data_IF_332486079039
#
_entry.id   IF_332486079039
#
_cell.length_a   1.000
_cell.length_b   1.000
_cell.length_c   1.000
_cell.angle_alpha   90.00
_cell.angle_beta   90.00
_cell.angle_gamma   90.00
#
_symmetry.space_group_name_H-M   'P 1'
#
loop_
_entity.id
_entity.type
_entity.pdbx_description
1 polymer ?
#
# COMPACT_ATOMS: atom_id res chain seq x y z
N UNK A 1 -40.32 -22.53 45.58
CA UNK A 1 -39.79 -22.46 43.94
C UNK A 1 -39.26 -23.44 44.06
N UNK A 2 -39.66 -24.59 42.83
CA UNK A 2 -39.28 -25.27 42.36
C UNK A 2 -37.97 -25.28 41.64
N UNK A 3 -37.04 -26.41 41.86
CA UNK A 3 -35.55 -25.98 41.22
C UNK A 3 -35.27 -25.72 39.48
N UNK A 4 -36.30 -26.47 39.21
CA UNK A 4 -36.85 -26.29 37.76
C UNK A 4 -36.60 -24.28 37.25
N UNK A 5 -37.82 -23.49 38.24
CA UNK A 5 -37.78 -22.37 38.17
C UNK A 5 -37.00 -21.54 38.46
N UNK A 6 -35.53 -21.88 39.45
CA UNK A 6 -34.79 -21.00 39.47
C UNK A 6 -34.05 -20.94 38.56
N UNK A 7 -33.31 -22.52 37.85
CA UNK A 7 -32.54 -23.11 37.09
C UNK A 7 -32.99 -21.53 35.24
N UNK A 8 -34.48 -21.73 35.13
CA UNK A 8 -35.05 -21.33 34.05
C UNK A 8 -34.79 -20.00 34.18
N UNK A 9 -34.97 -19.24 35.24
CA UNK A 9 -34.68 -17.71 35.69
C UNK A 9 -32.92 -17.14 35.66
N UNK A 10 -32.63 -18.04 36.01
CA UNK A 10 -30.56 -17.73 35.85
C UNK A 10 -30.52 -17.79 34.74
N UNK A 11 -31.01 -18.87 33.48
CA UNK A 11 -30.39 -19.37 32.57
C UNK A 11 -30.98 -18.00 31.93
N UNK A 12 -31.99 -17.51 31.95
CA UNK A 12 -33.04 -16.79 31.42
C UNK A 12 -32.12 -15.67 31.21
N UNK A 13 -31.53 -15.13 32.47
CA UNK A 13 -30.65 -13.86 33.13
C UNK A 13 -29.04 -13.97 32.54
N UNK A 14 -28.54 -14.99 32.10
CA UNK A 14 -27.23 -15.74 31.32
C UNK A 14 -27.47 -15.12 30.30
N UNK A 15 -28.88 -15.53 29.06
CA UNK A 15 -28.99 -15.25 27.98
C UNK A 15 -29.40 -13.52 27.80
N UNK A 16 -29.66 -12.95 28.58
CA UNK A 16 -30.11 -11.62 28.43
C UNK A 16 -28.65 -10.92 28.88
N UNK A 17 -28.13 -11.59 29.53
CA UNK A 17 -26.84 -10.69 29.63
C UNK A 17 -26.15 -11.10 28.63
N UNK A 18 -25.78 -12.22 28.03
CA UNK A 18 -24.89 -12.56 26.99
C UNK A 18 -25.63 -11.72 25.39
N UNK A 19 -27.15 -11.36 25.53
CA UNK A 19 -27.31 -10.93 24.47
C UNK A 19 -27.30 -9.66 24.39
N UNK A 20 -26.79 -8.74 25.32
CA UNK A 20 -26.85 -7.30 25.60
C UNK A 20 -25.28 -7.03 25.52
N UNK A 21 -24.21 -8.40 25.84
CA UNK A 21 -22.84 -7.99 25.75
C UNK A 21 -22.62 -8.20 23.91
N UNK A 22 -23.32 -9.39 23.76
CA UNK A 22 -23.35 -9.24 22.19
C UNK A 22 -23.57 -8.62 20.87
N UNK A 23 -24.92 -7.77 21.47
CA UNK A 23 -25.54 -6.48 21.02
C UNK A 23 -24.40 -5.08 20.86
N UNK A 24 -23.64 -4.98 21.97
CA UNK A 24 -22.55 -3.94 22.42
C UNK A 24 -21.79 -4.14 21.04
N UNK A 25 -20.99 -4.84 21.29
CA UNK A 25 -20.20 -5.68 20.04
C UNK A 25 -20.75 -5.43 18.82
N UNK A 26 -21.64 -5.56 18.60
CA UNK A 26 -22.24 -5.74 17.10
C UNK A 26 -22.26 -3.78 16.89
N UNK A 27 -22.82 -3.08 17.97
CA UNK A 27 -22.78 -1.97 18.00
C UNK A 27 -21.47 -1.60 17.52
N UNK A 28 -20.33 -1.57 18.54
CA UNK A 28 -18.80 -1.21 18.14
C UNK A 28 -18.80 -1.51 17.26
N UNK A 29 -18.98 -2.87 16.88
CA UNK A 29 -17.68 -3.17 15.26
C UNK A 29 -18.71 -2.70 13.98
N UNK A 30 -20.08 -2.45 14.22
CA UNK A 30 -21.05 -1.71 12.86
C UNK A 30 -20.39 0.18 13.36
N UNK A 31 -20.05 0.44 14.47
CA UNK A 31 -20.29 1.83 14.31
C UNK A 31 -18.74 1.53 13.37
N UNK A 32 -17.67 1.27 14.10
CA UNK A 32 -15.99 1.23 13.37
C UNK A 32 -15.84 1.32 11.83
N UNK A 33 -16.70 0.05 12.20
CA UNK A 33 -17.13 -0.24 10.09
C UNK A 33 -17.23 1.06 9.68
N UNK A 34 -18.70 1.83 10.12
CA UNK A 34 -19.26 2.78 9.31
C UNK A 34 -18.19 3.85 9.47
N UNK A 35 -17.99 4.57 10.24
CA UNK A 35 -16.39 5.08 10.69
C UNK A 35 -15.55 5.29 9.66
N UNK A 36 -14.98 3.97 9.33
CA UNK A 36 -14.07 4.41 8.83
C UNK A 36 -14.71 3.80 7.02
N UNK A 37 -15.47 3.31 6.81
CA UNK A 37 -16.45 3.65 5.42
C UNK A 37 -16.52 4.96 4.91
N UNK A 38 -16.92 5.91 6.33
CA UNK A 38 -17.80 6.99 5.80
C UNK A 38 -16.44 8.39 6.14
N UNK A 39 -16.42 8.86 7.59
CA UNK A 39 -15.69 9.96 8.22
C UNK A 39 -14.28 10.09 8.49
N UNK A 40 -13.77 8.35 8.99
CA UNK A 40 -12.31 8.15 8.87
C UNK A 40 -12.08 7.83 7.85
N UNK A 41 -12.89 8.03 6.61
CA UNK A 41 -11.90 7.50 5.32
C UNK A 41 -11.83 8.68 4.38
N UNK A 42 -10.42 9.41 4.47
CA UNK A 42 -10.16 10.96 4.23
C UNK A 42 -8.51 10.41 3.86
N UNK A 43 -8.06 11.26 2.64
CA UNK A 43 -6.84 11.69 2.19
C UNK A 43 -5.70 11.74 3.37
N UNK A 44 -4.78 11.13 3.48
CA UNK A 44 -3.81 11.54 4.30
C UNK A 44 -2.46 11.60 3.54
N UNK A 45 -2.02 13.16 4.16
CA UNK A 45 -0.78 13.58 3.65
C UNK A 45 0.54 13.67 4.45
N UNK A 46 1.66 13.60 4.07
CA UNK A 46 3.12 13.74 4.66
C UNK A 46 2.88 13.19 6.03
N UNK A 47 2.19 12.07 6.54
CA UNK A 47 2.29 11.67 7.44
C UNK A 47 2.76 10.35 7.88
N UNK A 48 3.40 9.40 6.57
CA UNK A 48 3.78 8.76 6.93
C UNK A 48 5.40 8.40 7.90
N UNK A 49 5.27 7.27 8.71
CA UNK A 49 6.68 7.08 9.03
C UNK A 49 7.83 6.15 8.60
N UNK A 50 8.76 6.38 8.94
CA UNK A 50 9.81 5.24 8.59
C UNK A 50 9.42 3.49 8.57
N UNK A 51 8.89 3.39 9.68
CA UNK A 51 8.13 2.19 9.63
C UNK A 51 6.95 1.64 9.11
N UNK A 52 6.16 2.45 8.79
CA UNK A 52 5.07 2.67 7.92
C UNK A 52 5.49 2.27 6.39
N UNK A 53 6.55 2.51 5.58
CA UNK A 53 7.42 2.04 4.66
C UNK A 53 7.87 1.51 4.86
N UNK A 54 8.41 0.78 5.57
CA UNK A 54 9.63 -0.28 6.07
C UNK A 54 9.46 -1.54 4.87
N UNK A 55 7.96 -1.98 4.23
CA UNK A 55 7.40 -2.69 3.63
C UNK A 55 8.33 -2.46 1.90
N UNK A 56 8.68 -1.11 1.90
CA UNK A 56 8.76 -0.84 0.38
C UNK A 56 9.95 -1.20 -0.03
N UNK A 57 10.88 -1.13 0.68
CA UNK A 57 12.53 -1.90 0.77
C UNK A 57 12.66 -3.40 1.18
N UNK A 58 11.53 -3.90 1.58
CA UNK A 58 11.72 -5.39 1.79
C UNK A 58 11.42 -6.11 0.89
N UNK A 59 10.46 -5.58 -0.13
CA UNK A 59 9.57 -6.10 -1.02
C UNK A 59 10.52 -5.92 -2.25
N UNK A 60 11.04 -5.39 -2.49
CA UNK A 60 12.62 -5.13 -3.60
C UNK A 60 13.89 -5.68 -3.00
N UNK A 61 14.31 -6.66 -1.63
CA UNK A 61 15.27 -7.09 -0.99
C UNK A 61 16.20 -5.79 -0.61
N UNK A 62 15.75 -4.96 -1.05
CA UNK A 62 17.30 -3.45 -0.32
C UNK A 62 17.23 -3.53 1.11
N UNK A 63 16.42 -4.18 1.81
CA UNK A 63 16.14 -3.84 3.58
C UNK A 63 16.22 -2.49 3.90
N UNK A 64 14.64 -2.56 4.92
CA UNK A 64 14.51 -1.59 5.61
C UNK A 64 15.40 -0.67 6.43
N UNK A 65 16.27 -0.60 6.79
CA UNK A 65 17.32 -0.52 7.60
C UNK A 65 18.22 0.70 6.80
N UNK A 66 17.92 0.85 5.73
CA UNK A 66 18.41 1.71 4.51
C UNK A 66 17.80 3.08 4.84
N UNK A 67 16.54 3.34 5.45
CA UNK A 67 15.53 4.14 5.09
C UNK A 67 16.25 5.34 6.00
N UNK A 68 16.51 6.70 5.39
CA UNK A 68 16.78 7.59 6.15
C UNK A 68 15.63 8.67 6.50
N UNK A 69 14.70 8.60 5.72
CA UNK A 69 13.46 9.51 5.94
C UNK A 69 12.62 9.42 4.65
N UNK A 70 11.27 9.58 5.01
CA UNK A 70 10.21 9.76 4.30
C UNK A 70 10.01 11.09 4.08
N UNK A 71 10.14 12.07 3.07
CA UNK A 71 9.77 13.05 2.38
C UNK A 71 8.95 13.92 1.99
N UNK A 72 7.61 12.60 1.26
CA UNK A 72 6.24 12.56 1.38
C UNK A 72 5.70 11.84 0.98
N UNK A 73 4.42 11.97 1.34
CA UNK A 73 3.87 10.57 2.05
C UNK A 73 2.10 11.35 0.91
N UNK A 74 1.22 9.89 0.77
CA UNK A 74 0.12 10.24 -0.21
C UNK A 74 -0.81 9.56 -0.19
N UNK A 75 -1.94 8.45 0.90
CA UNK A 75 -2.78 7.86 0.88
C UNK A 75 -4.00 8.12 0.53
N UNK A 76 -4.59 7.84 -0.22
CA UNK A 76 -6.50 8.25 -0.73
C UNK A 76 -6.91 8.18 0.20
N UNK A 77 -8.24 8.03 0.53
CA UNK A 77 -9.58 6.87 0.52
C UNK A 77 -9.74 6.06 0.12
N UNK A 78 -9.69 4.93 0.65
CA UNK A 78 -10.55 4.00 0.21
C UNK A 78 -11.86 3.81 -0.45
N UNK A 79 -12.22 3.38 -1.76
CA UNK A 79 -13.20 2.73 -2.14
C UNK A 79 -13.87 1.38 -1.50
N UNK A 80 -15.26 1.13 -1.51
CA UNK A 80 -15.83 0.34 -1.54
C UNK A 80 -15.51 -0.90 -2.23
N UNK A 81 -14.96 -0.99 -3.37
CA UNK A 81 -13.83 -2.01 -4.10
C UNK A 81 -12.32 -1.90 -4.05
N UNK A 82 -12.26 -0.98 -2.88
CA UNK A 82 -10.70 -1.17 -2.52
C UNK A 82 -9.82 0.03 -3.69
N UNK A 83 -10.51 0.57 -4.32
CA UNK A 83 -9.87 1.59 -5.17
C UNK A 83 -9.12 2.40 -4.20
N UNK A 84 -8.10 3.09 -4.88
CA UNK A 84 -6.84 4.19 -3.84
C UNK A 84 -5.94 4.13 -4.73
N UNK A 85 -5.16 5.25 -3.94
CA UNK A 85 -3.63 5.48 -4.79
C UNK A 85 -2.93 5.82 -2.80
N UNK A 86 -1.75 5.03 -3.18
CA UNK A 86 -0.69 5.51 -2.09
C UNK A 86 0.45 5.68 -2.79
N UNK A 87 0.98 6.76 -2.60
CA UNK A 87 2.73 7.22 -2.50
C UNK A 87 3.74 7.17 -1.73
N UNK A 88 4.58 7.03 -1.85
CA UNK A 88 5.69 7.41 -1.15
C UNK A 88 6.92 8.13 -1.91
N UNK A 89 7.61 9.24 -0.88
CA UNK A 89 9.04 9.85 -1.92
C UNK A 89 10.09 9.06 -0.45
N UNK A 90 10.69 8.28 -0.32
CA UNK A 90 11.84 7.73 0.65
C UNK A 90 13.33 8.25 -0.12
N UNK A 91 14.16 8.80 1.21
CA UNK A 91 14.84 8.94 1.04
C UNK A 91 15.68 8.20 1.57
N UNK A 92 16.44 7.37 0.86
CA UNK A 92 17.59 6.00 1.59
C UNK A 92 19.17 6.32 1.53
N UNK A 93 19.95 5.81 2.42
CA UNK A 93 21.30 5.99 2.79
C UNK A 93 22.30 5.52 1.81
N UNK A 94 22.16 4.47 0.87
CA UNK A 94 22.95 4.02 -0.54
C UNK A 94 22.06 3.14 -0.99
N UNK A 95 22.10 3.36 -2.70
CA UNK A 95 21.75 2.06 -3.28
C UNK A 95 22.48 2.00 -4.37
N UNK A 96 23.30 0.48 -4.71
CA UNK A 96 24.58 0.92 -5.78
C UNK A 96 23.81 0.02 -7.67
N UNK A 97 24.34 0.55 -8.52
CA UNK A 97 23.43 -0.07 -9.65
C UNK A 97 23.69 -1.09 -9.85
N UNK A 98 24.99 -2.28 -9.13
CA UNK A 98 25.24 -3.61 -9.57
C UNK A 98 24.11 -4.53 -8.40
N UNK A 99 23.61 -3.34 -7.33
CA UNK A 99 22.42 -4.53 -6.12
C UNK A 99 20.80 -4.11 -7.67
N UNK A 100 20.89 -3.53 -8.80
CA UNK A 100 20.05 -3.45 -9.47
C UNK A 100 20.16 -3.74 -10.70
N UNK A 101 21.47 -4.25 -10.79
CA UNK A 101 21.53 -4.84 -12.32
C UNK A 101 22.03 -6.39 -12.05
N UNK A 102 22.78 -6.85 -11.38
CA UNK A 102 23.05 -8.37 -10.70
C UNK A 102 21.85 -9.03 -10.77
N UNK A 103 22.21 -10.13 -11.59
CA UNK A 103 20.92 -11.68 -11.58
C UNK A 103 20.91 -11.93 -10.06
N UNK A 104 19.21 -11.88 -9.78
CA UNK A 104 19.07 -12.00 -8.34
C UNK A 104 18.96 -14.18 -8.72
N UNK A 105 20.06 -14.76 -8.15
CA UNK A 105 20.34 -15.75 -7.82
C UNK A 105 19.61 -16.63 -7.03
N UNK A 106 18.73 -16.07 -6.63
CA UNK A 106 17.66 -16.61 -5.50
C UNK A 106 16.32 -16.28 -5.90
N UNK A 107 15.98 -15.39 -7.00
CA UNK A 107 14.52 -15.71 -7.85
C UNK A 107 13.94 -14.48 -7.47
N UNK A 108 14.16 -13.71 -6.60
CA UNK A 108 13.68 -12.42 -5.65
C UNK A 108 13.92 -11.43 -6.63
N UNK A 109 12.94 -10.91 -7.65
CA UNK A 109 12.36 -9.99 -8.59
C UNK A 109 13.59 -9.27 -9.30
N UNK A 110 13.32 -9.16 -10.62
CA UNK A 110 14.30 -8.05 -12.01
C UNK A 110 13.89 -6.60 -12.08
N UNK A 111 15.06 -6.24 -11.19
CA UNK A 111 14.72 -4.77 -11.28
C UNK A 111 14.85 -4.30 -13.21
N UNK A 112 14.02 -3.24 -13.72
CA UNK A 112 14.31 -3.14 -15.05
C UNK A 112 14.43 -1.55 -14.88
N UNK A 113 15.78 -1.31 -16.00
CA UNK A 113 16.31 -0.07 -16.10
C UNK A 113 14.71 0.70 -16.91
N UNK A 114 14.41 2.28 -16.50
CA UNK A 114 13.15 2.04 -16.65
C UNK A 114 12.97 3.15 -18.11
N UNK A 115 13.88 2.91 -19.07
CA UNK A 115 14.33 3.53 -20.07
C UNK A 115 13.90 2.26 -21.40
N UNK A 116 14.43 1.10 -20.33
CA UNK A 116 14.35 -0.08 -21.38
C UNK A 116 12.81 -1.15 -20.41
N UNK A 117 12.01 -0.92 -20.92
CA UNK A 117 10.44 -1.68 -20.28
C UNK A 117 9.51 -2.41 -20.82
N UNK A 118 9.66 -4.30 -20.55
CA UNK A 118 8.53 -4.29 -21.31
C UNK A 118 7.36 -3.69 -20.90
N UNK A 119 6.20 -4.25 -22.47
CA UNK A 119 5.53 -4.09 -22.57
C UNK A 119 4.36 -3.33 -21.33
N UNK A 120 4.24 -4.78 -20.76
CA UNK A 120 3.14 -4.77 -19.55
C UNK A 120 3.31 -3.54 -18.33
N UNK A 121 5.10 -3.40 -18.48
CA UNK A 121 5.64 -2.44 -17.23
C UNK A 121 5.38 -1.25 -17.68
N UNK A 122 5.49 -1.30 -19.37
CA UNK A 122 5.83 0.38 -19.93
C UNK A 122 4.06 0.82 -19.77
N UNK A 123 3.03 0.04 -19.72
CA UNK A 123 2.16 0.15 -19.71
C UNK A 123 1.55 0.72 -18.39
N UNK A 124 2.08 0.10 -17.26
CA UNK A 124 2.32 0.03 -15.85
C UNK A 124 2.32 1.53 -15.00
N UNK A 125 3.47 2.02 -16.13
CA UNK A 125 3.88 3.08 -15.70
C UNK A 125 2.95 4.53 -16.34
N UNK A 126 2.52 4.08 -17.33
CA UNK A 126 1.70 5.15 -18.17
C UNK A 126 0.06 5.15 -17.03
N UNK A 127 -0.17 4.19 -16.45
CA UNK A 127 -1.45 4.00 -15.75
C UNK A 127 -1.04 4.54 -14.61
N UNK A 128 0.16 4.95 -13.64
CA UNK A 128 0.10 5.37 -12.67
C UNK A 128 0.44 7.39 -12.91
N UNK A 129 1.20 7.44 -14.27
CA UNK A 129 1.10 8.56 -14.73
C UNK A 129 -0.52 9.27 -14.78
N UNK A 130 -1.70 8.48 -15.06
CA UNK A 130 -2.68 9.68 -14.68
C UNK A 130 -3.03 9.92 -13.40
N UNK A 131 -2.02 9.57 -12.31
CA UNK A 131 -2.64 10.07 -10.88
C UNK A 131 -1.49 11.26 -10.10
N UNK A 132 -0.73 11.58 -11.54
CA UNK A 132 0.24 12.85 -11.02
C UNK A 132 -0.49 14.17 -10.41
N UNK A 133 -1.64 13.87 -10.96
CA UNK A 133 -2.70 15.18 -10.63
C UNK A 133 -2.75 14.94 -8.97
N UNK A 134 -3.45 14.31 -8.40
CA UNK A 134 -2.64 14.20 -7.08
C UNK A 134 -1.38 14.14 -5.94
N UNK A 135 -0.50 13.78 -6.89
CA UNK A 135 1.02 13.35 -6.48
C UNK A 135 1.96 14.26 -7.15
N UNK A 136 1.64 15.88 -7.50
CA UNK A 136 2.38 16.44 -7.93
C UNK A 136 3.85 16.80 -7.74
N UNK A 137 4.39 15.92 -6.84
CA UNK A 137 5.63 15.49 -6.23
C UNK A 137 6.05 14.19 -6.57
N UNK A 138 5.43 13.16 -7.30
CA UNK A 138 6.07 12.46 -8.01
C UNK A 138 6.27 12.27 -9.06
N UNK A 139 7.71 11.55 -9.30
CA UNK A 139 8.19 11.70 -10.35
C UNK A 139 7.02 11.22 -11.64
N UNK A 140 7.10 12.13 -13.06
CA UNK A 140 6.46 11.98 -13.79
C UNK A 140 6.67 11.06 -14.89
N UNK A 141 5.82 10.77 -15.91
CA UNK A 141 6.15 9.81 -16.86
C UNK A 141 7.15 10.10 -17.63
N UNK A 142 7.62 10.65 -17.69
CA UNK A 142 8.59 11.20 -18.84
C UNK A 142 9.97 10.91 -18.10
N UNK A 143 9.82 11.44 -16.73
CA UNK A 143 10.81 11.64 -15.21
C UNK A 143 11.64 10.20 -15.49
N UNK A 144 10.44 9.27 -15.10
CA UNK A 144 10.53 7.45 -14.78
C UNK A 144 11.21 7.17 -16.05
N UNK A 145 11.06 7.45 -17.21
CA UNK A 145 11.70 6.94 -18.08
C UNK A 145 13.00 7.30 -18.73
N UNK A 146 13.68 7.47 -17.56
CA UNK A 146 15.40 7.70 -17.95
C UNK A 146 15.87 6.58 -17.41
N UNK A 147 17.35 6.61 -18.48
CA UNK A 147 18.09 5.42 -17.78
C UNK A 147 18.44 5.88 -15.88
N UNK A 148 18.25 7.02 -15.63
CA UNK A 148 18.45 7.31 -14.15
C UNK A 148 17.43 6.37 -13.03
N UNK A 149 16.19 5.87 -13.85
CA UNK A 149 15.44 5.23 -12.92
C UNK A 149 15.62 3.94 -13.43
N UNK A 150 15.13 2.95 -12.09
CA UNK A 150 15.02 1.42 -12.08
C UNK A 150 13.79 1.64 -11.16
N UNK A 151 12.78 0.33 -12.07
CA UNK A 151 11.88 0.02 -11.63
C UNK A 151 11.47 -1.35 -11.31
N UNK A 152 10.96 -1.86 -10.24
CA UNK A 152 10.29 -3.16 -9.42
C UNK A 152 9.42 -3.51 -9.47
N UNK A 153 8.59 -4.18 -10.25
CA UNK A 153 7.16 -4.35 -10.29
C UNK A 153 6.63 -5.46 -9.33
N UNK A 154 6.13 -5.03 -8.14
CA UNK A 154 6.16 -5.97 -6.88
C UNK A 154 4.52 -7.18 -7.27
N UNK A 155 3.76 -5.55 -8.35
CA UNK A 155 2.32 -6.64 -9.03
C UNK A 155 2.08 -5.47 -9.87
N UNK A 156 1.24 -6.44 -11.15
CA UNK A 156 0.38 -5.51 -11.89
C UNK A 156 -0.32 -6.38 -11.71
N UNK A 157 -2.01 -5.76 -11.77
CA UNK A 157 -2.68 -6.89 -12.25
C UNK A 157 -3.65 -6.08 -13.42
N UNK A 158 -4.44 -7.07 -14.10
CA UNK A 158 -4.44 -6.40 -15.79
C UNK A 158 -6.01 -7.07 -15.64
N UNK A 159 -6.83 -6.38 -16.42
CA UNK A 159 -8.44 -6.43 -16.98
C UNK A 159 -7.96 -6.93 -18.77
N UNK A 160 -7.67 -8.22 -18.58
CA UNK A 160 -7.16 -8.04 -20.19
C UNK A 160 -5.86 -7.91 -20.25
N UNK A 161 -5.32 -7.41 -21.16
CA UNK A 161 -4.16 -6.38 -21.37
C UNK A 161 -3.57 -5.30 -20.49
N UNK A 162 -4.55 -4.47 -20.56
CA UNK A 162 -4.42 -3.32 -19.74
C UNK A 162 -4.24 -3.10 -18.62
N UNK A 163 -3.38 -3.23 -17.57
CA UNK A 163 -2.97 -2.86 -16.28
C UNK A 163 -4.62 -1.57 -15.50
N UNK A 164 -4.89 -2.25 -14.17
CA UNK A 164 -6.20 -1.72 -13.73
C UNK A 164 -5.70 -1.51 -12.62
N UNK A 165 -4.74 -2.35 -11.71
CA UNK A 165 -4.07 -1.65 -10.62
C UNK A 165 -2.34 -2.42 -10.61
N UNK A 166 -1.64 -1.68 -9.82
CA UNK A 166 -0.21 -1.65 -9.80
C UNK A 166 0.30 -1.49 -8.73
N UNK A 167 1.14 -2.32 -8.21
CA UNK A 167 2.54 -1.41 -6.94
C UNK A 167 4.10 -1.36 -7.76
N UNK A 168 4.47 -0.23 -8.08
CA UNK A 168 5.53 0.03 -8.14
C UNK A 168 6.57 0.38 -7.80
N UNK A 169 7.80 -0.06 -7.36
CA UNK A 169 9.10 0.44 -6.81
C UNK A 169 9.81 1.23 -7.57
N UNK A 170 10.06 2.46 -7.66
CA UNK A 170 11.19 2.97 -8.57
C UNK A 170 12.50 3.55 -7.64
N UNK A 171 13.41 3.45 -8.10
CA UNK A 171 14.88 3.68 -7.55
C UNK A 171 15.44 4.92 -8.30
N UNK A 172 16.34 5.69 -8.02
CA UNK A 172 16.93 6.81 -8.44
C UNK A 172 18.05 6.53 -7.44
N UNK A 173 19.37 5.84 -8.01
CA UNK A 173 20.42 5.54 -7.43
C UNK A 173 20.86 7.16 -6.99
N UNK A 174 21.37 7.85 -7.93
CA UNK A 174 22.04 9.05 -7.65
C UNK A 174 21.77 9.91 -6.50
N UNK A 175 20.28 9.60 -6.87
CA UNK A 175 19.61 10.91 -5.61
C UNK A 175 19.66 10.04 -4.61
N UNK A 176 19.61 8.99 -4.67
CA UNK A 176 19.40 7.95 -3.18
C UNK A 176 17.64 8.68 -2.53
N UNK A 177 16.81 7.84 -3.90
CA UNK A 177 15.72 8.29 -3.81
C UNK A 177 15.02 6.59 -4.02
N UNK A 178 14.03 6.70 -3.30
CA UNK A 178 12.66 5.32 -3.44
C UNK A 178 11.97 6.27 -3.63
N UNK A 179 10.86 5.79 -4.97
CA UNK A 179 9.54 5.90 -4.56
C UNK A 179 8.86 4.83 -5.30
N UNK A 180 7.62 4.76 -4.18
CA UNK A 180 6.86 3.78 -4.19
C UNK A 180 5.62 4.48 -4.68
N UNK A 181 4.81 3.35 -5.57
CA UNK A 181 3.11 3.61 -6.03
C UNK A 181 2.61 2.72 -6.27
N UNK A 182 0.95 2.42 -4.90
CA UNK A 182 0.30 1.17 -4.89
C UNK A 182 -0.85 2.31 -5.46
N UNK A 183 -1.58 1.94 -6.75
CA UNK A 183 -3.02 2.09 -7.73
C UNK A 183 -3.87 1.55 -8.12
N UNK A 184 -4.82 1.71 -7.43
CA UNK A 184 -5.96 0.34 -8.27
C UNK A 184 -7.75 1.75 -8.68
N UNK A 185 -8.09 0.92 -9.82
CA UNK A 185 -9.05 1.54 -10.29
C UNK A 185 -10.15 0.61 -10.46
#
# INVERSE_FOLDING_TARGET
>A
MNFKQKLFKISRQLLTIWGGISLLGVIIIGGYLFYSMTLGNTNIEDNATTSDVRFVLNWCGLGDQRIDKVLKSYTSARSFTGDHLDAYAIKITNVTIDELTSKSNNGVGLWYRADSLPTILDEAVTFIGGWQHETPWFPTEDSLRTKDFYVYPWSIYCHGVTPTATELIFVKPKEKMVYYVSAKM
#
